data_IF_688948352663
#
_entry.id   IF_688948352663
#
_cell.length_a   1.000
_cell.length_b   1.000
_cell.length_c   1.000
_cell.angle_alpha   90.00
_cell.angle_beta   90.00
_cell.angle_gamma   90.00
#
_symmetry.space_group_name_H-M   'P 1'
#
loop_
_entity.id
_entity.type
_entity.pdbx_description
1 polymer ?
#
# COMPACT_ATOMS: atom_id res chain seq x y z
N UNK A 1 -22.51 -79.77 47.03
CA UNK A 1 -21.11 -79.38 46.14
C UNK A 1 -21.97 -79.11 44.49
N UNK A 2 -21.94 -78.71 44.13
CA UNK A 2 -21.77 -77.98 42.27
C UNK A 2 -21.40 -76.25 42.39
N UNK A 3 -19.86 -76.80 41.65
CA UNK A 3 -20.09 -75.08 41.03
C UNK A 3 -20.81 -74.67 40.05
N UNK A 4 -21.05 -72.95 40.33
CA UNK A 4 -21.60 -72.58 38.83
C UNK A 4 -20.54 -71.90 38.25
N UNK A 5 -20.05 -71.69 36.74
CA UNK A 5 -19.33 -70.77 36.30
C UNK A 5 -20.39 -69.87 36.02
N UNK A 6 -20.28 -68.71 36.10
CA UNK A 6 -20.46 -67.08 35.81
C UNK A 6 -19.51 -67.15 34.17
N UNK A 7 -20.48 -67.03 33.27
CA UNK A 7 -20.11 -66.18 32.07
C UNK A 7 -20.27 -64.98 31.59
N UNK A 8 -19.47 -64.50 31.95
CA UNK A 8 -19.02 -62.86 31.74
C UNK A 8 -19.66 -62.32 30.01
N UNK A 9 -20.65 -61.91 29.97
CA UNK A 9 -20.56 -60.97 28.52
C UNK A 9 -20.08 -60.27 28.61
N UNK A 10 -19.32 -59.76 27.93
CA UNK A 10 -18.39 -58.20 27.76
C UNK A 10 -18.80 -57.48 26.21
N UNK A 11 -20.09 -57.15 26.68
CA UNK A 11 -20.25 -56.31 24.93
C UNK A 11 -19.52 -54.94 24.60
N UNK A 12 -19.11 -55.51 23.90
CA UNK A 12 -17.98 -54.64 23.09
C UNK A 12 -18.76 -53.37 22.36
N UNK A 13 -19.26 -51.87 22.49
CA UNK A 13 -19.88 -51.35 22.03
C UNK A 13 -18.74 -50.62 21.41
N UNK A 14 -18.87 -50.90 20.19
CA UNK A 14 -17.42 -50.14 18.77
C UNK A 14 -18.66 -49.02 18.53
N UNK A 15 -18.21 -48.07 19.20
CA UNK A 15 -18.41 -46.37 19.04
C UNK A 15 -18.01 -46.34 17.49
N UNK A 16 -18.97 -46.41 16.05
CA UNK A 16 -18.11 -45.74 15.20
C UNK A 16 -18.21 -44.18 15.58
N UNK A 17 -17.03 -43.26 15.48
CA UNK A 17 -16.87 -42.00 15.51
C UNK A 17 -17.13 -41.95 13.78
N UNK A 18 -18.17 -41.52 13.56
CA UNK A 18 -17.91 -40.94 12.00
C UNK A 18 -17.20 -39.49 12.53
N UNK A 19 -16.65 -38.97 11.12
CA UNK A 19 -16.00 -37.59 11.26
C UNK A 19 -16.95 -36.65 11.08
N UNK A 20 -17.25 -35.98 12.19
CA UNK A 20 -17.88 -34.82 11.80
C UNK A 20 -17.05 -33.73 11.02
N UNK A 21 -17.95 -34.13 9.13
CA UNK A 21 -17.41 -33.02 8.29
C UNK A 21 -17.60 -31.55 9.26
N UNK A 22 -16.82 -31.23 9.39
CA UNK A 22 -16.62 -29.67 10.38
C UNK A 22 -17.11 -28.98 8.52
N UNK A 23 -17.73 -28.60 8.18
CA UNK A 23 -17.99 -27.56 6.99
C UNK A 23 -16.77 -26.30 6.80
N UNK A 24 -15.76 -26.51 6.39
CA UNK A 24 -15.19 -25.96 6.15
C UNK A 24 -15.49 -24.36 5.99
N UNK A 25 -15.26 -23.54 6.76
CA UNK A 25 -15.70 -22.14 6.87
C UNK A 25 -15.69 -21.74 5.72
N UNK A 26 -16.12 -21.27 4.50
CA UNK A 26 -14.97 -20.71 3.20
C UNK A 26 -15.21 -19.55 2.99
N UNK A 27 -14.36 -18.76 4.04
CA UNK A 27 -14.55 -17.61 3.92
C UNK A 27 -13.08 -17.03 3.16
N UNK A 28 -12.43 -18.24 2.84
CA UNK A 28 -10.77 -18.17 2.45
C UNK A 28 -10.97 -18.24 1.18
N UNK A 29 -11.74 -17.82 0.21
CA UNK A 29 -12.34 -17.54 -1.43
C UNK A 29 -11.41 -19.13 -2.22
N UNK A 30 -11.05 -20.04 -1.12
CA UNK A 30 -11.20 -21.61 -2.19
C UNK A 30 -12.78 -22.07 -2.06
N UNK A 31 -13.34 -21.41 -3.33
CA UNK A 31 -14.87 -22.05 -3.32
C UNK A 31 -14.70 -23.19 -3.73
N UNK A 32 -13.85 -23.79 -4.44
CA UNK A 32 -13.45 -25.03 -5.74
C UNK A 32 -12.96 -25.95 -4.86
N UNK A 33 -12.49 -25.98 -3.37
CA UNK A 33 -11.33 -26.77 -2.64
C UNK A 33 -10.50 -27.62 -3.66
N UNK A 34 -10.11 -27.15 -3.64
CA UNK A 34 -8.45 -27.46 -4.54
C UNK A 34 -7.43 -27.53 -3.81
N UNK A 35 -7.48 -26.44 -3.15
CA UNK A 35 -6.61 -25.94 -1.55
C UNK A 35 -5.83 -24.82 -2.81
N UNK A 36 -6.03 -23.67 -3.36
CA UNK A 36 -5.58 -22.72 -4.08
C UNK A 36 -7.01 -21.82 -4.34
N UNK A 37 -6.31 -20.25 -4.28
CA UNK A 37 -7.37 -19.31 -4.47
C UNK A 37 -6.73 -19.18 -5.49
N UNK A 38 -7.55 -18.83 -6.51
CA UNK A 38 -6.83 -18.27 -7.88
C UNK A 38 -8.17 -18.20 -9.21
N UNK A 39 -7.88 -18.26 -10.43
CA UNK A 39 -9.56 -18.16 -11.36
C UNK A 39 -10.17 -19.23 -11.62
N UNK A 40 -9.79 -20.26 -10.96
CA UNK A 40 -10.40 -21.69 -10.88
C UNK A 40 -12.03 -21.23 -10.39
N UNK A 41 -11.74 -20.33 -9.23
CA UNK A 41 -12.66 -20.08 -7.79
C UNK A 41 -13.58 -18.95 -8.38
N UNK A 42 -13.04 -18.04 -8.79
CA UNK A 42 -14.02 -16.77 -9.48
C UNK A 42 -14.99 -18.32 -10.75
N UNK A 43 -14.36 -18.52 -11.54
CA UNK A 43 -15.39 -18.89 -12.26
C UNK A 43 -16.23 -20.50 -11.80
N UNK A 44 -15.97 -20.56 -10.80
CA UNK A 44 -16.73 -21.43 -9.58
C UNK A 44 -17.57 -20.39 -9.54
N UNK A 45 -18.18 -19.35 -9.11
CA UNK A 45 -18.71 -18.50 -8.71
C UNK A 45 -19.46 -18.15 -10.01
N UNK A 46 -18.87 -17.91 -10.60
CA UNK A 46 -20.04 -17.21 -11.78
C UNK A 46 -20.68 -18.55 -12.60
N UNK A 47 -20.09 -19.66 -12.32
CA UNK A 47 -21.23 -20.81 -12.83
C UNK A 47 -21.92 -21.20 -11.86
N UNK A 48 -21.98 -20.67 -10.62
CA UNK A 48 -23.31 -20.83 -10.02
C UNK A 48 -23.71 -19.96 -10.46
N UNK A 49 -23.37 -18.23 -10.52
CA UNK A 49 -24.31 -17.36 -10.73
C UNK A 49 -25.42 -17.70 -11.71
N UNK A 50 -24.76 -18.55 -12.95
CA UNK A 50 -25.36 -19.20 -14.22
C UNK A 50 -25.92 -20.26 -14.20
N UNK A 51 -26.37 -20.41 -12.67
CA UNK A 51 -27.54 -21.60 -12.54
C UNK A 51 -26.68 -22.88 -12.93
N UNK A 52 -25.69 -23.59 -13.42
CA UNK A 52 -25.02 -24.50 -13.69
C UNK A 52 -24.32 -25.43 -12.64
N UNK A 53 -24.60 -25.15 -11.14
CA UNK A 53 -24.51 -25.98 -9.49
C UNK A 53 -25.45 -25.67 -8.86
N UNK A 54 -25.57 -26.32 -8.01
CA UNK A 54 -25.80 -26.25 -6.59
C UNK A 54 -25.15 -26.79 -5.51
N UNK A 55 -24.43 -25.68 -4.99
CA UNK A 55 -24.00 -25.98 -3.12
C UNK A 55 -23.91 -24.92 -2.59
N UNK A 56 -23.52 -24.59 -1.19
CA UNK A 56 -24.22 -23.97 -0.47
C UNK A 56 -23.04 -23.15 0.17
N UNK A 57 -21.91 -22.82 -0.24
CA UNK A 57 -20.37 -22.34 0.15
C UNK A 57 -19.90 -21.41 -0.30
N UNK A 58 -20.95 -20.79 -0.81
CA UNK A 58 -19.99 -19.72 -2.32
C UNK A 58 -20.63 -18.10 -2.16
N UNK A 59 -21.04 -17.83 -0.82
CA UNK A 59 -20.99 -16.96 -0.16
C UNK A 59 -19.82 -15.94 0.07
N UNK A 60 -18.65 -15.58 -0.36
CA UNK A 60 -17.68 -15.23 -0.46
C UNK A 60 -17.56 -14.39 1.06
N UNK A 61 -18.39 -13.51 0.34
CA UNK A 61 -18.54 -11.88 1.32
C UNK A 61 -19.32 -11.90 2.62
N UNK A 62 -20.17 -13.00 2.78
CA UNK A 62 -20.87 -13.36 4.13
C UNK A 62 -22.22 -12.41 4.59
N UNK A 63 -22.75 -11.70 2.90
CA UNK A 63 -23.69 -10.86 2.97
C UNK A 63 -25.19 -12.04 2.48
N UNK A 64 -25.23 -12.93 2.48
CA UNK A 64 -26.04 -14.03 2.79
C UNK A 64 -26.70 -14.17 1.18
N UNK A 65 -26.36 -13.67 0.38
CA UNK A 65 -26.41 -13.67 -1.18
C UNK A 65 -25.81 -14.19 -2.33
N UNK A 66 -25.50 -14.72 -3.42
CA UNK A 66 -24.72 -15.25 -4.06
C UNK A 66 -24.93 -14.45 -5.07
N UNK A 67 -23.87 -13.62 -5.74
CA UNK A 67 -23.88 -12.80 -7.18
C UNK A 67 -22.98 -12.55 -7.16
N UNK A 68 -22.29 -11.05 -8.15
CA UNK A 68 -21.49 -10.61 -8.40
C UNK A 68 -20.42 -10.18 -7.41
N UNK A 69 -21.08 -10.13 -5.85
CA UNK A 69 -19.91 -9.42 -5.39
C UNK A 69 -18.99 -10.51 -4.42
N UNK A 70 -19.58 -12.06 -4.43
CA UNK A 70 -18.56 -12.86 -4.32
C UNK A 70 -17.75 -13.12 -5.25
N UNK A 71 -17.96 -12.64 -6.52
CA UNK A 71 -16.95 -12.63 -7.81
C UNK A 71 -15.82 -11.39 -7.32
N UNK A 72 -16.40 -10.55 -6.83
CA UNK A 72 -15.06 -9.85 -6.64
C UNK A 72 -14.45 -10.17 -5.44
N UNK A 73 -15.38 -10.56 -4.36
CA UNK A 73 -14.43 -11.06 -3.21
C UNK A 73 -13.77 -12.21 -3.40
N UNK A 74 -13.92 -12.97 -4.16
CA UNK A 74 -12.57 -13.67 -4.70
C UNK A 74 -11.53 -13.39 -5.44
N UNK A 75 -11.73 -12.47 -6.15
CA UNK A 75 -10.80 -11.48 -7.03
C UNK A 75 -9.56 -10.91 -5.64
N UNK A 76 -10.32 -9.72 -5.29
CA UNK A 76 -10.24 -9.24 -4.06
C UNK A 76 -8.99 -9.98 -3.46
N UNK A 77 -9.41 -11.67 -2.90
CA UNK A 77 -8.66 -12.20 -2.41
C UNK A 77 -6.94 -12.99 -2.77
N UNK A 78 -7.37 -13.17 -4.55
CA UNK A 78 -6.09 -13.33 -5.16
C UNK A 78 -5.60 -12.34 -5.69
N UNK A 79 -5.91 -10.86 -5.20
CA UNK A 79 -5.13 -9.91 -5.61
C UNK A 79 -4.38 -9.57 -4.24
N UNK A 80 -4.50 -9.86 -2.84
CA UNK A 80 -4.18 -9.40 -2.26
C UNK A 80 -3.04 -11.05 -1.65
N UNK A 81 -3.54 -12.08 -2.33
CA UNK A 81 -3.00 -13.05 -2.21
C UNK A 81 -1.61 -13.55 -3.45
N UNK A 82 -1.95 -12.80 -4.58
CA UNK A 82 -0.67 -12.47 -5.70
C UNK A 82 -0.17 -11.73 -5.30
N UNK A 83 -0.22 -10.28 -4.22
CA UNK A 83 0.97 -9.79 -3.67
C UNK A 83 1.69 -10.58 -3.43
N UNK A 84 2.50 -11.44 -4.06
CA UNK A 84 3.89 -11.53 -3.02
C UNK A 84 4.51 -9.85 -2.82
N UNK A 85 3.87 -9.70 -1.81
CA UNK A 85 4.33 -8.65 -0.96
C UNK A 85 6.04 -8.70 -1.31
N UNK A 86 6.57 -7.99 -2.53
CA UNK A 86 7.70 -7.91 -2.47
C UNK A 86 7.66 -6.98 -1.21
N UNK A 87 8.78 -8.28 -0.31
CA UNK A 87 8.62 -6.88 1.06
C UNK A 87 10.14 -5.93 0.72
N UNK A 88 9.46 -4.92 0.63
CA UNK A 88 10.33 -3.72 0.34
C UNK A 88 11.13 -3.32 1.68
N UNK A 89 12.33 -3.36 1.28
CA UNK A 89 13.32 -2.48 2.69
C UNK A 89 13.24 -1.80 3.29
N UNK A 90 13.03 -1.61 4.34
CA UNK A 90 12.39 -0.34 5.21
C UNK A 90 13.55 -0.76 6.36
N UNK A 91 14.07 0.85 6.77
CA UNK A 91 14.96 0.94 7.67
C UNK A 91 14.05 1.91 8.93
N UNK A 92 14.54 1.67 10.13
CA UNK A 92 14.12 1.91 11.94
C UNK A 92 14.94 3.20 11.64
N UNK A 93 15.43 4.49 11.93
CA UNK A 93 16.29 5.41 12.07
C UNK A 93 16.05 5.86 13.76
N UNK A 94 15.29 5.24 14.58
CA UNK A 94 14.99 5.62 15.84
C UNK A 94 14.23 6.49 16.65
N UNK A 95 13.01 7.34 15.09
CA UNK A 95 12.31 8.47 15.19
C UNK A 95 11.34 8.32 16.24
N UNK A 96 10.86 9.14 17.05
CA UNK A 96 10.30 8.89 18.36
C UNK A 96 8.59 8.18 18.42
N UNK A 97 8.25 8.26 17.05
CA UNK A 97 6.92 7.48 16.33
C UNK A 97 6.89 6.54 16.16
N UNK A 98 8.15 6.02 15.80
CA UNK A 98 8.53 4.55 15.37
C UNK A 98 8.32 4.63 13.94
N UNK A 99 8.05 5.49 13.60
CA UNK A 99 7.92 5.04 11.69
C UNK A 99 9.09 4.94 11.28
N UNK A 100 8.67 3.83 10.26
CA UNK A 100 9.89 2.85 9.38
C UNK A 100 9.70 3.51 7.95
N UNK A 101 11.00 3.90 7.55
CA UNK A 101 11.02 4.28 6.04
C UNK A 101 11.14 3.20 4.97
N UNK A 102 11.26 3.32 3.84
CA UNK A 102 11.58 2.65 2.87
C UNK A 102 12.83 2.96 2.78
N UNK A 103 14.00 2.02 1.90
CA UNK A 103 15.36 2.20 1.68
C UNK A 103 15.00 2.68 0.23
N UNK A 104 14.45 2.51 -1.04
CA UNK A 104 13.90 2.89 -1.95
C UNK A 104 12.79 3.75 -2.14
N UNK A 105 12.68 4.25 -3.21
CA UNK A 105 11.75 5.40 -3.78
C UNK A 105 10.42 3.62 -4.68
N UNK A 106 8.85 4.66 -4.39
CA UNK A 106 8.60 4.02 -4.93
C UNK A 106 9.03 3.62 -6.92
N UNK A 107 9.10 2.30 -7.44
CA UNK A 107 9.56 2.37 -8.43
C UNK A 107 10.99 2.06 -8.60
N UNK A 108 11.70 1.87 -7.79
CA UNK A 108 13.16 1.69 -7.92
C UNK A 108 13.25 0.75 -6.84
N UNK A 109 14.14 -0.29 -7.28
CA UNK A 109 14.97 -1.36 -6.97
C UNK A 109 15.95 -1.15 -5.73
N UNK A 110 16.87 0.24 -6.55
CA UNK A 110 18.21 0.18 -4.80
C UNK A 110 17.92 1.78 -4.95
N UNK A 111 18.56 2.06 -3.32
CA UNK A 111 18.18 3.04 -3.01
C UNK A 111 18.57 4.64 -3.51
N UNK A 112 19.81 4.26 -4.60
CA UNK A 112 20.77 5.51 -5.40
C UNK A 112 19.40 5.22 -6.40
N UNK A 113 18.20 4.69 -6.82
CA UNK A 113 17.64 4.94 -8.24
C UNK A 113 16.61 5.84 -7.59
N UNK A 114 16.33 6.75 -8.91
CA UNK A 114 15.68 7.44 -8.51
C UNK A 114 13.95 7.17 -8.54
N UNK A 115 13.33 6.14 -8.86
CA UNK A 115 12.17 5.56 -9.20
C UNK A 115 11.45 6.32 -9.70
N UNK A 116 9.90 6.18 -10.00
CA UNK A 116 8.53 6.46 -10.65
C UNK A 116 8.34 7.70 -10.34
N UNK A 117 7.54 8.71 -11.01
CA UNK A 117 7.46 10.51 -10.73
C UNK A 117 6.08 9.70 -10.91
N UNK A 118 5.20 10.67 -9.88
CA UNK A 118 3.96 10.93 -9.63
C UNK A 118 3.39 12.11 -9.55
N UNK A 119 2.00 12.40 -10.22
CA UNK A 119 1.41 13.37 -9.97
C UNK A 119 0.60 13.53 -8.75
N UNK A 120 0.07 14.15 -7.62
CA UNK A 120 -0.07 14.32 -6.36
C UNK A 120 -1.25 13.85 -6.99
N UNK A 121 -2.18 12.64 -5.93
CA UNK A 121 -3.03 11.72 -6.00
C UNK A 121 -2.95 10.96 -7.39
N UNK A 122 -2.07 10.77 -7.77
CA UNK A 122 -2.26 9.72 -9.22
C UNK A 122 -1.51 8.71 -8.71
N UNK A 123 -1.90 7.68 -9.48
CA UNK A 123 -1.36 6.28 -8.81
C UNK A 123 -0.25 5.78 -9.90
N UNK A 124 -0.19 6.16 -11.05
CA UNK A 124 0.54 5.85 -12.03
C UNK A 124 1.50 6.84 -12.89
N UNK A 125 2.47 6.61 -13.13
CA UNK A 125 3.90 7.50 -13.60
C UNK A 125 3.11 7.64 -14.95
N UNK A 126 3.71 8.94 -15.65
CA UNK A 126 3.26 9.30 -16.80
C UNK A 126 4.55 9.93 -17.54
N UNK A 127 4.13 10.25 -18.91
CA UNK A 127 5.34 10.73 -19.96
C UNK A 127 5.53 12.13 -19.57
N UNK A 128 4.62 12.58 -19.31
CA UNK A 128 4.49 14.49 -19.23
C UNK A 128 3.86 15.00 -17.74
N UNK A 129 3.87 15.64 -17.13
CA UNK A 129 2.87 16.50 -15.79
C UNK A 129 2.77 17.85 -16.09
N UNK A 130 1.31 18.06 -16.85
CA UNK A 130 0.89 19.11 -16.48
C UNK A 130 -0.30 19.65 -16.33
N UNK A 131 -1.23 20.55 -15.92
CA UNK A 131 -2.23 20.70 -15.20
C UNK A 131 -3.05 20.17 -16.05
N UNK A 132 -3.00 20.10 -17.92
CA UNK A 132 -4.15 19.43 -18.32
C UNK A 132 -4.39 18.39 -18.43
N UNK A 133 -3.15 17.37 -17.65
CA UNK A 133 -3.45 15.95 -18.12
C UNK A 133 -3.62 15.47 -16.54
N UNK A 134 -3.57 16.20 -15.27
CA UNK A 134 -3.93 15.85 -14.02
C UNK A 134 -5.07 15.22 -13.93
N UNK A 135 -5.18 14.18 -12.89
CA UNK A 135 -6.49 13.35 -12.97
C UNK A 135 -7.43 13.90 -12.49
N UNK A 136 -7.33 14.76 -11.46
CA UNK A 136 -8.07 15.73 -10.89
C UNK A 136 -8.79 16.92 -11.14
N UNK A 137 -8.06 17.78 -12.24
CA UNK A 137 -7.94 18.90 -12.39
C UNK A 137 -9.06 18.72 -13.77
N UNK A 138 -10.08 19.78 -13.82
CA UNK A 138 -11.30 19.72 -14.52
C UNK A 138 -11.38 21.13 -14.95
N UNK A 139 -11.10 21.79 -16.43
CA UNK A 139 -11.00 23.20 -16.26
C UNK A 139 -10.38 24.10 -15.63
N UNK A 140 -8.99 23.97 -15.13
CA UNK A 140 -8.52 24.66 -14.34
C UNK A 140 -9.09 24.59 -12.65
N UNK A 141 -9.90 23.67 -12.53
CA UNK A 141 -10.45 23.73 -11.07
C UNK A 141 -9.88 21.84 -10.43
N UNK A 142 -9.85 21.66 -9.08
CA UNK A 142 -9.71 20.33 -8.59
C UNK A 142 -11.08 19.97 -8.19
N UNK A 143 -11.33 18.75 -9.27
CA UNK A 143 -12.81 18.28 -8.30
C UNK A 143 -12.65 17.08 -7.20
N UNK A 144 -11.82 17.05 -6.94
CA UNK A 144 -11.17 15.95 -5.60
C UNK A 144 -10.00 16.83 -4.77
N UNK A 145 -10.31 16.47 -3.29
CA UNK A 145 -9.11 17.46 -2.49
C UNK A 145 -9.24 18.79 -2.90
N UNK A 146 -10.11 19.67 -2.79
CA UNK A 146 -10.58 20.89 -2.75
C UNK A 146 -11.10 21.68 -1.76
N UNK A 147 -11.73 22.86 -1.61
CA UNK A 147 -12.07 23.81 -0.62
C UNK A 147 -13.62 22.86 0.00
N UNK A 148 -14.26 22.29 -0.53
CA UNK A 148 -15.59 21.76 -0.62
C UNK A 148 -15.72 20.43 0.17
N UNK A 149 -14.99 19.48 -0.48
CA UNK A 149 -14.53 18.12 0.30
C UNK A 149 -14.60 17.56 1.65
N UNK A 150 -13.49 19.00 2.34
CA UNK A 150 -12.82 18.75 3.64
C UNK A 150 -11.80 17.77 3.81
N UNK A 151 -11.43 17.07 2.41
CA UNK A 151 -10.46 15.71 2.40
C UNK A 151 -8.99 16.99 2.44
N UNK A 152 -7.87 16.22 3.40
CA UNK A 152 -6.51 16.95 3.77
C UNK A 152 -5.47 16.02 3.65
N UNK A 153 -6.21 15.08 3.27
CA UNK A 153 -5.10 13.96 3.02
C UNK A 153 -5.86 13.39 1.83
N UNK A 154 -4.60 12.25 1.17
CA UNK A 154 -4.97 11.18 0.22
C UNK A 154 -5.40 10.16 0.90
N UNK A 155 -7.08 9.99 -0.18
CA UNK A 155 -7.18 8.50 0.37
C UNK A 155 -6.75 7.37 -0.12
N UNK A 156 -6.71 6.24 0.18
CA UNK A 156 -6.02 5.11 -0.38
C UNK A 156 -5.79 4.74 -1.28
N UNK A 157 -6.71 5.00 -1.84
CA UNK A 157 -6.88 4.44 -3.57
C UNK A 157 -5.99 5.55 -4.65
N UNK A 158 -6.00 6.71 -3.82
CA UNK A 158 -5.17 7.71 -4.44
C UNK A 158 -3.58 7.94 -3.63
N UNK A 159 -3.08 7.11 -3.08
CA UNK A 159 -1.94 7.32 -2.46
C UNK A 159 -1.06 6.26 -3.32
N UNK A 160 0.05 6.72 -4.43
CA UNK A 160 1.01 5.34 -4.80
C UNK A 160 1.74 4.83 -4.34
N UNK A 161 2.22 5.12 -3.16
CA UNK A 161 2.83 3.59 -1.75
C UNK A 161 1.94 2.78 -1.82
N UNK A 162 0.52 2.92 -1.45
CA UNK A 162 -0.28 2.13 -1.28
C UNK A 162 -0.59 1.37 -2.57
N UNK A 163 -1.18 1.90 -3.37
CA UNK A 163 -1.44 1.55 -4.89
C UNK A 163 -0.13 0.62 -5.48
N UNK A 164 0.77 0.60 -5.27
CA UNK A 164 2.08 0.26 -6.06
C UNK A 164 2.86 -1.29 -4.87
N UNK A 165 2.39 -0.37 -3.33
CA UNK A 165 3.41 -1.39 -2.40
C UNK A 165 2.43 -2.63 -1.42
N UNK A 166 1.00 -1.99 -1.72
CA UNK A 166 0.19 -2.59 -0.73
C UNK A 166 -0.22 -2.03 0.26
N UNK A 167 -1.22 -2.80 1.47
CA UNK A 167 -1.54 -1.90 2.07
C UNK A 167 -0.59 -1.59 3.85
N UNK A 168 0.15 -2.71 3.48
CA UNK A 168 1.53 -2.14 4.49
C UNK A 168 2.27 -0.74 4.43
N UNK A 169 2.47 -0.09 3.34
CA UNK A 169 2.90 1.03 2.74
C UNK A 169 1.90 2.54 2.60
N UNK A 170 2.35 3.24 2.77
CA UNK A 170 1.71 4.44 2.52
C UNK A 170 2.77 5.82 2.23
N UNK A 171 2.44 6.92 1.17
CA UNK A 171 3.11 7.77 1.87
C UNK A 171 2.96 8.82 2.75
N UNK A 172 3.96 9.46 2.87
CA UNK A 172 4.13 9.83 4.19
C UNK A 172 3.48 10.99 4.49
N UNK A 173 2.63 11.35 5.93
CA UNK A 173 2.15 12.91 5.98
C UNK A 173 3.34 14.01 6.48
N UNK A 174 2.83 14.95 6.53
CA UNK A 174 3.54 16.33 6.60
C UNK A 174 4.14 16.02 8.22
N UNK A 175 3.23 15.44 8.80
CA UNK A 175 3.99 15.00 10.46
C UNK A 175 5.21 14.20 10.44
N UNK A 176 4.52 13.36 9.72
CA UNK A 176 5.78 11.99 9.46
C UNK A 176 6.93 12.90 8.63
N UNK A 177 7.00 13.86 7.78
CA UNK A 177 8.44 14.47 7.20
C UNK A 177 8.85 15.32 8.13
N UNK A 178 7.68 16.09 9.08
CA UNK A 178 8.72 17.02 10.10
C UNK A 178 8.96 16.40 11.31
N UNK A 179 8.90 15.67 11.34
CA UNK A 179 9.21 14.64 12.69
C UNK A 179 10.94 14.05 12.15
N UNK A 180 10.78 13.56 10.75
CA UNK A 180 11.99 13.30 10.25
C UNK A 180 13.20 13.85 10.27
N UNK A 181 12.73 15.29 9.51
CA UNK A 181 13.85 16.66 9.46
C UNK A 181 13.94 17.08 10.93
N UNK A 182 13.13 16.70 11.60
CA UNK A 182 13.78 17.13 13.18
C UNK A 182 14.50 16.46 14.16
N UNK A 183 14.47 15.01 13.94
CA UNK A 183 14.97 13.91 14.35
C UNK A 183 16.65 13.96 13.92
N UNK A 184 16.78 13.92 12.78
CA UNK A 184 17.94 13.52 11.78
C UNK A 184 19.41 14.39 11.71
N UNK A 185 20.28 14.13 11.55
CA UNK A 185 20.99 14.95 11.07
C UNK A 185 21.56 14.25 9.75
N UNK A 186 21.56 15.62 8.56
CA UNK A 186 21.89 15.63 7.20
C UNK A 186 23.21 15.82 6.66
N UNK A 187 23.25 15.11 5.61
CA UNK A 187 24.52 15.41 4.61
C UNK A 187 24.11 15.31 2.90
N UNK A 188 24.54 16.44 2.37
CA UNK A 188 24.60 16.18 1.03
C UNK A 188 25.93 15.08 0.56
N UNK A 189 25.34 14.04 -0.25
CA UNK A 189 26.58 13.14 -0.28
C UNK A 189 26.61 13.15 -1.68
N UNK A 190 27.42 12.21 -2.59
CA UNK A 190 27.74 11.04 -3.60
C UNK A 190 27.48 9.61 -3.19
N UNK A 191 26.44 8.65 -3.76
CA UNK A 191 26.67 7.51 -3.45
C UNK A 191 26.13 6.37 -4.95
N UNK A 192 27.53 5.59 -5.19
CA UNK A 192 27.32 5.13 -6.19
C UNK A 192 27.23 6.34 -7.55
N UNK A 193 27.82 7.23 -7.57
CA UNK A 193 27.93 8.24 -8.50
C UNK A 193 26.64 8.75 -8.60
N UNK A 194 25.48 9.11 -7.70
CA UNK A 194 23.90 9.80 -7.49
C UNK A 194 23.93 10.54 -6.28
N UNK A 195 23.93 12.02 -6.86
CA UNK A 195 23.69 12.77 -5.43
C UNK A 195 22.45 12.62 -4.98
N UNK A 196 22.64 12.88 -3.27
CA UNK A 196 21.22 13.09 -2.75
C UNK A 196 21.35 13.29 -1.33
N UNK A 197 20.93 13.08 -0.38
CA UNK A 197 20.55 13.87 1.25
C UNK A 197 20.86 12.28 1.94
N UNK A 198 22.30 12.06 2.28
CA UNK A 198 21.99 11.21 3.73
C UNK A 198 21.53 12.14 5.05
N UNK A 199 20.20 10.88 5.84
CA UNK A 199 19.89 11.44 7.26
C UNK A 199 20.26 10.07 7.65
N UNK A 200 20.63 10.69 9.04
CA UNK A 200 21.56 9.90 10.03
C UNK A 200 20.47 10.03 10.95
N UNK A 201 19.61 9.13 11.50
CA UNK A 201 19.15 8.64 12.67
C UNK A 201 19.33 9.19 14.11
N UNK A 202 18.68 9.05 15.07
CA UNK A 202 19.12 9.03 16.63
C UNK A 202 19.87 7.77 16.56
N UNK A 203 19.22 6.93 16.26
CA UNK A 203 20.12 5.30 16.61
C UNK A 203 21.08 5.08 15.43
N UNK A 204 21.44 5.80 14.94
CA UNK A 204 23.14 5.62 14.11
C UNK A 204 22.54 5.08 12.47
N UNK A 205 21.73 4.41 12.40
CA UNK A 205 20.93 4.18 11.07
C UNK A 205 20.69 5.03 9.85
N UNK A 206 20.82 5.11 8.78
CA UNK A 206 20.86 6.13 7.75
C UNK A 206 19.89 5.59 6.52
N UNK A 207 18.81 6.73 6.17
CA UNK A 207 18.60 6.76 4.97
C UNK A 207 18.85 7.70 3.58
N UNK A 208 18.98 7.26 2.90
CA UNK A 208 19.71 7.65 1.51
C UNK A 208 18.22 8.16 0.57
N UNK A 209 18.71 9.36 0.42
CA UNK A 209 16.95 9.73 -1.01
C UNK A 209 17.65 10.59 -1.38
N UNK A 210 18.17 10.11 -3.23
CA UNK A 210 18.57 10.37 -4.09
C UNK A 210 17.90 11.95 -4.77
N UNK A 211 18.29 12.65 -5.21
CA UNK A 211 18.42 14.01 -5.75
C UNK A 211 17.54 13.89 -7.51
N UNK A 212 16.32 13.19 -7.42
CA UNK A 212 15.44 12.81 -8.21
C UNK A 212 15.22 14.25 -9.04
N UNK A 213 15.08 15.42 -8.60
CA UNK A 213 14.66 16.56 -9.57
C UNK A 213 12.96 16.19 -9.15
N UNK A 214 11.97 17.04 -10.15
CA UNK A 214 10.81 17.02 -10.23
C UNK A 214 10.61 16.77 -11.84
N UNK A 215 9.61 16.34 -12.45
CA UNK A 215 9.39 16.49 -13.80
C UNK A 215 7.85 17.60 -13.92
N UNK A 216 8.04 18.71 -14.09
CA UNK A 216 7.01 19.90 -14.73
C UNK A 216 6.99 20.38 -15.67
N UNK A 217 5.96 19.94 -16.79
CA UNK A 217 6.49 20.11 -18.53
C UNK A 217 8.04 20.19 -18.82
N UNK A 218 8.24 18.89 -18.63
CA UNK A 218 9.22 18.14 -19.62
C UNK A 218 11.18 18.58 -18.40
N UNK A 219 10.99 19.22 -17.35
CA UNK A 219 11.79 19.98 -16.74
C UNK A 219 12.21 19.54 -15.48
N UNK A 220 13.36 18.73 -15.90
CA UNK A 220 14.03 17.66 -14.55
C UNK A 220 15.50 18.48 -13.95
N UNK A 221 15.32 18.32 -12.70
CA UNK A 221 16.67 18.72 -12.11
C UNK A 221 17.33 18.00 -11.11
N UNK A 222 17.13 17.06 -11.68
CA UNK A 222 18.02 15.40 -11.38
C UNK A 222 19.41 16.02 -11.08
N UNK A 223 20.03 15.44 -9.54
CA UNK A 223 21.10 15.46 -9.32
C UNK A 223 21.52 16.48 -8.47
N UNK A 224 20.64 17.60 -8.41
CA UNK A 224 20.54 18.73 -7.64
C UNK A 224 19.29 19.27 -6.44
N UNK A 225 18.54 18.67 -7.09
CA UNK A 225 17.38 18.77 -6.16
C UNK A 225 16.61 17.47 -5.49
N UNK A 226 15.86 17.06 -4.53
CA UNK A 226 14.88 16.34 -4.24
C UNK A 226 13.40 16.89 -3.82
N UNK A 227 12.84 16.07 -4.70
CA UNK A 227 11.77 16.76 -4.28
C UNK A 227 10.29 15.18 -3.91
N UNK A 228 9.95 15.06 -2.73
CA UNK A 228 9.37 13.67 -2.49
C UNK A 228 7.70 14.01 -1.88
N UNK A 229 6.71 13.61 -2.61
CA UNK A 229 5.41 13.98 -1.79
C UNK A 229 5.15 12.73 -0.97
N UNK A 230 4.44 14.29 -0.15
CA UNK A 230 3.84 13.45 0.89
C UNK A 230 1.92 13.27 1.00
N UNK A 231 1.35 12.85 1.59
CA UNK A 231 0.01 12.59 1.00
C UNK A 231 -1.21 14.05 1.65
N UNK A 232 -0.57 14.65 2.47
CA UNK A 232 -1.19 15.94 2.79
C UNK A 232 -1.04 16.66 1.74
N UNK A 233 -2.41 17.26 1.88
CA UNK A 233 -2.79 18.52 1.03
C UNK A 233 -2.55 19.92 1.37
N UNK A 234 -1.82 20.38 0.92
CA UNK A 234 -1.27 21.97 0.99
C UNK A 234 -2.66 22.86 1.90
N UNK A 235 -2.48 23.96 2.42
CA UNK A 235 -2.43 24.84 3.08
C UNK A 235 -3.89 25.69 1.92
N UNK A 236 -5.25 25.63 2.66
CA UNK A 236 -6.02 26.67 2.01
C UNK A 236 -5.88 27.70 1.42
N UNK A 237 -5.22 28.45 2.34
CA UNK A 237 -5.03 29.96 2.01
C UNK A 237 -3.51 29.68 1.12
N UNK A 238 -3.05 29.25 0.52
CA UNK A 238 -1.89 29.62 -0.57
C UNK A 238 -2.79 28.94 -1.91
N UNK A 239 -3.86 28.76 -2.12
CA UNK A 239 -4.32 28.25 -3.32
C UNK A 239 -4.80 26.69 -3.38
N UNK A 240 -5.67 26.31 -4.44
CA UNK A 240 -6.11 25.14 -4.39
C UNK A 240 -5.50 23.81 -4.73
N UNK A 241 -4.04 24.00 -5.49
CA UNK A 241 -3.45 23.75 -6.03
C UNK A 241 -2.04 23.05 -5.45
N UNK A 242 -2.25 22.56 -4.36
CA UNK A 242 -0.46 22.27 -3.86
C UNK A 242 -0.53 21.22 -2.61
N UNK A 243 0.03 20.50 -2.51
CA UNK A 243 0.68 19.36 -1.51
C UNK A 243 1.87 19.75 -0.95
N UNK A 244 1.94 19.29 0.34
CA UNK A 244 3.04 19.15 1.13
C UNK A 244 4.02 18.33 0.63
N UNK A 245 5.16 18.58 0.56
CA UNK A 245 6.30 17.84 0.47
C UNK A 245 7.75 17.80 1.25
N UNK A 246 8.49 16.91 1.41
CA UNK A 246 9.96 17.14 1.66
C UNK A 246 11.07 17.86 0.50
N UNK A 247 11.42 18.91 0.21
CA UNK A 247 11.99 19.17 -0.39
C UNK A 247 13.66 19.13 -0.16
N UNK A 248 14.88 19.04 -0.84
CA UNK A 248 16.45 19.21 -0.48
C UNK A 248 17.33 19.50 -1.66
N UNK A 249 18.34 20.05 -1.29
CA UNK A 249 19.17 20.58 -2.34
C UNK A 249 21.04 20.30 -1.43
N UNK A 250 21.96 20.90 -2.12
CA UNK A 250 23.08 20.59 -2.08
C UNK A 250 23.31 21.88 -0.26
N UNK A 251 22.34 22.20 -0.13
CA UNK A 251 22.18 23.22 1.13
C UNK A 251 21.27 22.92 2.58
N UNK A 252 20.96 21.21 2.56
CA UNK A 252 20.33 20.67 3.58
C UNK A 252 18.97 20.60 2.96
N UNK A 253 18.32 19.49 3.86
CA UNK A 253 16.85 19.16 3.15
C UNK A 253 16.07 20.32 4.49
N UNK A 254 14.55 20.29 3.80
CA UNK A 254 13.86 21.57 4.35
C UNK A 254 12.52 20.58 3.60
N UNK A 255 11.49 21.20 4.62
CA UNK A 255 9.98 20.93 4.47
C UNK A 255 9.59 22.06 3.56
N UNK A 256 9.42 21.67 2.35
CA UNK A 256 8.78 23.02 1.42
C UNK A 256 7.61 22.39 1.36
N UNK A 257 7.20 23.76 2.00
CA UNK A 257 5.19 23.71 1.76
C UNK A 257 4.85 24.74 0.99
N UNK A 258 3.33 25.16 0.60
CA UNK A 258 2.21 24.73 -0.08
C UNK A 258 2.58 25.39 -1.71
N UNK A 259 3.74 25.43 -2.00
CA UNK A 259 3.97 26.08 -3.60
C UNK A 259 3.96 24.92 -4.39
N UNK A 260 4.37 23.68 -4.18
CA UNK A 260 4.55 22.89 -4.69
C UNK A 260 3.35 22.07 -5.66
N UNK A 261 3.24 22.27 -7.29
CA UNK A 261 2.27 22.04 -7.52
C UNK A 261 1.58 20.98 -7.99
N UNK A 262 0.10 20.07 -7.38
CA UNK A 262 -0.02 19.05 -7.42
C UNK A 262 -0.14 18.08 -8.76
N UNK A 263 -0.16 18.84 -9.99
CA UNK A 263 0.45 18.14 -11.39
C UNK A 263 1.79 17.66 -11.54
N UNK A 264 3.01 18.31 -10.68
CA UNK A 264 4.28 17.58 -10.76
C UNK A 264 4.66 16.50 -10.53
N UNK A 265 5.04 15.91 -11.34
CA UNK A 265 6.08 14.47 -11.26
C UNK A 265 6.78 14.80 -10.12
N UNK A 266 6.76 13.98 -8.83
CA UNK A 266 7.48 13.78 -7.85
C UNK A 266 8.10 12.57 -7.60
N UNK A 267 9.15 12.44 -7.11
CA UNK A 267 9.18 10.76 -6.32
C UNK A 267 8.35 10.36 -4.87
N UNK A 268 8.49 9.22 -4.67
CA UNK A 268 7.88 8.94 -3.14
C UNK A 268 8.03 7.94 -2.87
N UNK A 269 8.87 8.66 -1.61
CA UNK A 269 9.59 7.55 -0.20
C UNK A 269 8.54 7.15 0.45
N UNK A 270 8.09 5.84 0.51
CA UNK A 270 7.27 5.25 1.52
C UNK A 270 7.63 5.08 2.78
N UNK A 271 6.31 5.24 3.86
CA UNK A 271 6.46 4.78 4.85
C UNK A 271 5.74 3.40 5.46
N UNK A 272 6.00 2.66 6.66
CA UNK A 272 5.69 1.45 6.57
C UNK A 272 4.28 1.52 8.17
N UNK A 273 2.83 1.13 7.38
CA UNK A 273 1.82 1.47 8.39
C UNK A 273 2.71 0.28 9.42
N UNK A 274 1.76 0.54 10.66
CA UNK A 274 2.06 -0.25 12.05
C UNK A 274 0.94 -0.60 11.94
N UNK A 275 1.53 -2.00 12.39
CA UNK A 275 -0.05 -2.99 11.94
C UNK A 275 0.02 -3.16 13.90
N UNK A 276 -1.46 -2.70 14.10
CA UNK A 276 -1.63 -2.22 15.54
C UNK A 276 -1.99 -4.08 15.84
#
# INVERSE_FOLDING_TARGET
>A
MKKITGFSLILFLVMWLMPLDVAADNTGGDVNNDGEVNIADVNTVIDFILGSRSRQSIDVNGDGEINIADVNAVIGIILEGTSVSEEHEYVDLGLPSGTLWATCNVGASAPEEYGDYFAWGEIEPKTSYTNENHKWEDEYRFIKYNFDDNMTELDLEDDAAYMNWGSSWRMPSREQIDELLHSVVDEYVQRNGVNGILLTGPNGNTLFLPAAGCNYYQSLSVGKFGYYWSRTLGPKETGIGSAHILAFSDIGAHLATPQWLRPSGNTVRAVRVSQN
#
